data_IF_412424879943
#
_entry.id   IF_412424879943
#
_cell.length_a   1.000
_cell.length_b   1.000
_cell.length_c   1.000
_cell.angle_alpha   90.00
_cell.angle_beta   90.00
_cell.angle_gamma   90.00
#
_symmetry.space_group_name_H-M   'P 1'
#
loop_
_entity.id
_entity.type
_entity.pdbx_description
1 polymer ?
#
# COMPACT_ATOMS: atom_id res chain seq x y z
N UNK A 1 -12.99 -12.51 14.10
CA UNK A 1 -12.55 -12.27 12.78
C UNK A 1 -11.44 -12.50 12.84
N UNK A 2 -10.69 -13.27 12.24
CA UNK A 2 -9.03 -12.98 11.60
C UNK A 2 -9.46 -12.98 10.05
N UNK A 3 -7.67 -11.72 9.93
CA UNK A 3 -7.48 -11.38 9.03
C UNK A 3 -6.74 -12.46 7.97
N UNK A 4 -6.68 -12.97 7.04
CA UNK A 4 -5.27 -13.40 6.79
C UNK A 4 -5.48 -13.28 5.16
N UNK A 5 -5.70 -12.34 4.52
CA UNK A 5 -5.96 -12.07 2.90
C UNK A 5 -5.15 -10.20 3.22
N UNK A 6 -4.19 -10.37 2.02
CA UNK A 6 -4.45 -8.90 1.94
C UNK A 6 -4.52 -8.98 0.43
N UNK A 7 -4.97 -7.80 0.12
CA UNK A 7 -5.42 -7.28 -1.65
C UNK A 7 -4.16 -6.13 -2.21
N UNK A 8 -3.57 -6.29 -2.95
CA UNK A 8 -2.59 -5.41 -3.51
C UNK A 8 -2.88 -4.74 -4.72
N UNK A 9 -3.72 -3.69 -4.78
CA UNK A 9 -3.80 -2.47 -6.45
C UNK A 9 -2.54 -2.30 -6.80
N UNK A 10 -1.99 -3.19 -7.85
CA UNK A 10 -1.39 -2.47 -8.45
C UNK A 10 -1.11 -2.31 -10.25
N UNK A 11 -2.72 -2.55 -10.69
CA UNK A 11 -2.89 -2.18 -11.90
C UNK A 11 -2.40 -1.05 -12.61
N UNK A 12 -2.16 -0.09 -11.51
CA UNK A 12 -2.07 1.20 -12.16
C UNK A 12 -1.37 1.69 -13.60
N UNK A 13 -1.40 2.52 -14.46
CA UNK A 13 -0.52 2.79 -15.36
C UNK A 13 0.84 3.67 -15.08
N UNK A 14 0.89 4.28 -13.79
CA UNK A 14 1.86 4.95 -13.09
C UNK A 14 2.45 6.24 -14.30
N UNK A 15 1.57 6.60 -14.62
CA UNK A 15 1.81 7.79 -15.66
C UNK A 15 2.66 8.95 -14.70
N UNK A 16 2.88 9.10 -13.46
CA UNK A 16 3.49 10.12 -12.82
C UNK A 16 5.08 10.30 -12.69
N UNK A 17 5.30 9.04 -13.20
CA UNK A 17 7.09 8.55 -13.66
C UNK A 17 7.25 8.12 -14.88
N UNK A 18 6.68 8.60 -15.57
CA UNK A 18 7.07 8.59 -17.18
C UNK A 18 8.52 9.29 -17.49
N UNK A 19 9.08 9.31 -18.39
CA UNK A 19 9.29 8.10 -18.97
C UNK A 19 9.51 7.01 -18.40
N UNK A 20 9.73 6.34 -17.25
CA UNK A 20 10.49 5.83 -16.67
C UNK A 20 9.48 3.83 -16.13
N UNK A 21 8.68 4.43 -16.22
CA UNK A 21 7.31 3.62 -16.54
C UNK A 21 6.76 2.72 -17.33
N UNK A 22 7.69 3.51 -18.89
CA UNK A 22 7.12 3.09 -20.08
C UNK A 22 7.18 1.71 -20.07
N UNK A 23 7.98 1.06 -19.65
CA UNK A 23 8.17 0.16 -19.69
C UNK A 23 8.67 -0.91 -18.61
N UNK A 24 8.36 -0.38 -17.35
CA UNK A 24 8.02 -1.52 -15.89
C UNK A 24 7.53 -0.86 -15.19
N UNK A 25 6.77 -1.16 -14.15
CA UNK A 25 5.41 -1.23 -13.15
C UNK A 25 6.50 -0.14 -12.29
N UNK A 26 5.60 1.09 -11.93
CA UNK A 26 5.90 2.00 -10.79
C UNK A 26 6.09 1.42 -9.97
N UNK A 27 5.29 0.63 -9.20
CA UNK A 27 5.84 -0.91 -8.04
C UNK A 27 7.27 -1.54 -8.16
N UNK A 28 7.47 -1.51 -9.19
CA UNK A 28 8.92 -1.80 -9.12
C UNK A 28 10.27 -0.75 -9.65
N UNK A 29 10.11 -0.10 -8.85
CA UNK A 29 11.21 1.09 -8.80
C UNK A 29 11.29 1.39 -7.75
N UNK A 30 12.80 0.67 -7.68
CA UNK A 30 13.60 0.57 -6.19
C UNK A 30 14.03 2.25 -5.76
N UNK A 31 13.36 1.88 -4.03
CA UNK A 31 14.33 2.57 -3.10
C UNK A 31 15.53 2.10 -2.93
N UNK A 32 16.65 2.27 -3.33
CA UNK A 32 18.10 1.90 -3.04
C UNK A 32 18.44 0.62 -4.11
N UNK A 33 18.00 -0.46 -3.85
CA UNK A 33 18.50 -1.83 -4.80
C UNK A 33 16.56 -2.69 -4.48
N UNK A 34 16.02 -2.20 -3.52
CA UNK A 34 14.73 -2.95 -3.22
C UNK A 34 13.72 -2.24 -4.00
N UNK A 35 12.55 -2.80 -5.16
CA UNK A 35 11.62 -2.28 -5.01
C UNK A 35 10.20 -2.18 -4.08
N UNK A 36 9.79 -1.08 -4.69
CA UNK A 36 8.51 -0.72 -4.00
C UNK A 36 7.91 -1.85 -3.47
N UNK A 37 7.33 -3.01 -4.33
CA UNK A 37 6.33 -3.88 -3.66
C UNK A 37 6.70 -4.35 -3.01
N UNK A 38 8.02 -4.63 -2.79
CA UNK A 38 8.50 -5.73 -1.85
C UNK A 38 8.51 -5.42 -0.38
N UNK A 39 8.74 -3.74 -0.07
CA UNK A 39 8.70 -3.17 1.35
C UNK A 39 7.48 -3.20 1.17
N UNK A 40 6.08 -3.66 0.70
CA UNK A 40 4.57 -3.30 1.49
C UNK A 40 4.39 -4.69 1.21
N UNK A 41 5.29 -6.10 0.56
CA UNK A 41 4.87 -7.29 0.94
C UNK A 41 5.46 -7.55 2.01
N UNK A 42 6.74 -7.31 2.44
CA UNK A 42 7.15 -7.44 3.53
C UNK A 42 6.59 -7.17 4.80
N UNK A 43 5.39 -6.17 4.67
CA UNK A 43 4.59 -5.19 6.14
C UNK A 43 4.12 -6.26 5.77
N UNK A 44 3.40 -6.54 5.06
CA UNK A 44 2.28 -7.85 5.43
C UNK A 44 2.31 -9.23 5.75
N UNK A 45 3.61 -9.37 5.32
CA UNK A 45 4.30 -11.00 5.87
C UNK A 45 4.57 -10.42 7.40
N UNK A 46 5.59 -9.65 7.56
CA UNK A 46 5.16 -9.11 9.09
C UNK A 46 4.44 -8.91 9.73
N UNK A 47 3.07 -8.78 9.36
CA UNK A 47 1.86 -8.38 10.20
C UNK A 47 0.82 -9.84 10.28
N UNK A 48 1.47 -10.76 9.58
CA UNK A 48 1.28 -12.17 9.83
C UNK A 48 0.30 -12.26 8.99
N UNK A 49 -0.20 -11.70 7.46
CA UNK A 49 -0.85 -11.85 6.51
C UNK A 49 0.17 -12.48 5.48
N UNK A 50 -0.25 -14.22 5.57
CA UNK A 50 0.35 -14.89 5.01
C UNK A 50 -0.57 -15.21 3.14
N UNK A 51 -1.58 -15.08 3.05
CA UNK A 51 -2.13 -14.95 1.70
C UNK A 51 -1.70 -13.59 0.99
N UNK A 52 -1.48 -13.48 -0.18
CA UNK A 52 -1.59 -11.91 -0.56
C UNK A 52 -1.92 -12.10 -2.20
N UNK A 53 -2.95 -11.58 -2.70
CA UNK A 53 -3.75 -11.22 -3.68
C UNK A 53 -2.38 -9.77 -4.25
N UNK A 54 -2.16 -10.10 -5.44
CA UNK A 54 -2.14 -8.91 -6.11
C UNK A 54 -2.61 -8.57 -7.46
N UNK A 55 -3.36 -7.58 -7.79
CA UNK A 55 -4.05 -6.66 -8.82
C UNK A 55 -3.63 -6.50 -9.43
N UNK A 56 -3.12 -6.97 -10.74
CA UNK A 56 -2.04 -6.57 -12.22
C UNK A 56 -2.80 -6.26 -12.95
N UNK A 57 -1.85 -5.83 -13.67
CA UNK A 57 -2.71 -4.93 -15.22
C UNK A 57 -1.86 -5.70 -16.76
N UNK A 58 -2.14 -4.88 -17.55
CA UNK A 58 -0.80 -4.81 -18.84
C UNK A 58 0.45 -4.32 -18.50
N UNK A 59 1.29 -5.25 -18.76
CA UNK A 59 2.64 -4.90 -18.78
C UNK A 59 3.31 -5.01 -16.96
N UNK A 60 2.44 -5.88 -16.18
CA UNK A 60 2.80 -5.92 -14.96
C UNK A 60 3.68 -7.40 -14.43
N UNK A 61 3.97 -8.23 -15.44
CA UNK A 61 4.62 -9.18 -15.25
C UNK A 61 6.35 -8.97 -14.59
N UNK A 62 6.94 -8.21 -14.57
CA UNK A 62 7.87 -8.39 -13.64
C UNK A 62 7.48 -7.94 -12.10
N UNK A 63 6.24 -7.65 -11.82
CA UNK A 63 5.70 -7.93 -9.87
C UNK A 63 5.99 -9.60 -10.49
N UNK A 64 5.36 -10.19 -10.77
CA UNK A 64 5.24 -11.35 -11.09
C UNK A 64 6.24 -12.31 -10.86
N UNK A 65 7.77 -11.81 -12.07
CA UNK A 65 8.90 -12.68 -11.89
C UNK A 65 9.54 -12.01 -10.83
N UNK A 66 9.37 -11.02 -10.14
CA UNK A 66 9.98 -10.83 -8.47
C UNK A 66 9.84 -11.80 -7.85
N UNK A 67 8.79 -12.13 -7.25
CA UNK A 67 8.28 -12.91 -6.72
C UNK A 67 8.60 -14.26 -6.78
N UNK A 68 8.57 -14.66 -7.86
CA UNK A 68 8.57 -15.69 -8.50
C UNK A 68 9.88 -16.71 -8.14
N UNK A 69 10.08 -17.92 -7.94
CA UNK A 69 11.68 -18.55 -8.38
C UNK A 69 12.66 -18.52 -9.13
N UNK A 70 14.06 -17.50 -9.28
CA UNK A 70 14.53 -17.17 -10.29
C UNK A 70 15.28 -18.55 -10.82
N UNK A 71 15.15 -19.72 -11.36
CA UNK A 71 15.97 -20.87 -11.59
C UNK A 71 17.37 -20.48 -12.13
N UNK A 72 17.11 -20.16 -13.01
CA UNK A 72 18.52 -19.53 -14.03
C UNK A 72 19.65 -18.65 -12.66
N UNK A 73 18.77 -17.87 -11.84
CA UNK A 73 19.15 -16.95 -11.09
C UNK A 73 19.96 -17.63 -10.37
N UNK A 74 19.56 -18.35 -9.33
CA UNK A 74 19.90 -19.49 -8.34
C UNK A 74 20.80 -20.31 -8.55
N UNK A 75 20.70 -20.91 -9.81
CA UNK A 75 22.16 -21.75 -10.07
C UNK A 75 22.98 -20.79 -10.99
N UNK A 76 23.01 -20.35 -11.26
CA UNK A 76 24.14 -19.04 -11.35
C UNK A 76 24.69 -18.78 -9.81
N UNK A 77 24.18 -18.09 -9.11
CA UNK A 77 24.48 -17.92 -7.63
C UNK A 77 25.16 -18.93 -7.34
N UNK A 78 24.66 -19.73 -6.89
CA UNK A 78 24.72 -21.18 -6.36
C UNK A 78 25.95 -21.85 -6.79
N UNK A 79 26.47 -22.06 -8.41
CA UNK A 79 27.50 -22.71 -8.84
C UNK A 79 28.99 -21.61 -8.94
N UNK A 80 28.37 -20.08 -8.45
CA UNK A 80 29.57 -19.16 -8.27
C UNK A 80 29.98 -18.98 -7.08
N UNK A 81 29.31 -19.63 -5.64
CA UNK A 81 29.55 -19.44 -4.53
C UNK A 81 28.88 -18.49 -4.16
N UNK A 82 27.67 -17.67 -4.33
CA UNK A 82 27.60 -16.54 -3.89
C UNK A 82 26.34 -16.73 -3.49
N UNK A 83 26.67 -17.16 -1.68
CA UNK A 83 25.79 -17.35 -0.56
C UNK A 83 24.93 -16.68 -0.03
N UNK A 84 25.34 -15.15 0.02
CA UNK A 84 24.22 -14.31 0.53
C UNK A 84 23.15 -13.75 -0.71
N UNK A 85 24.05 -14.08 -1.14
CA UNK A 85 22.72 -13.47 -2.82
C UNK A 85 21.92 -14.42 -3.01
N UNK A 86 22.09 -15.81 -2.96
CA UNK A 86 21.67 -16.70 -2.92
C UNK A 86 20.45 -17.40 -2.06
N UNK A 87 20.74 -16.48 -1.23
CA UNK A 87 19.53 -16.61 0.17
C UNK A 87 18.91 -15.14 -0.12
N UNK A 88 19.43 -14.36 -0.16
CA UNK A 88 18.64 -12.90 -0.42
C UNK A 88 17.10 -12.93 -1.49
N UNK A 89 17.59 -13.70 -3.01
CA UNK A 89 16.43 -13.98 -3.76
C UNK A 89 15.41 -14.97 -3.35
N UNK A 90 16.03 -16.47 -2.48
CA UNK A 90 15.15 -17.15 -2.19
C UNK A 90 14.27 -16.72 -1.03
N UNK A 91 15.04 -15.81 -0.06
CA UNK A 91 13.71 -15.54 1.18
C UNK A 91 12.73 -14.64 0.20
N UNK A 92 13.17 -13.77 -0.98
CA UNK A 92 11.76 -12.77 -2.00
C UNK A 92 10.55 -13.74 -2.12
N UNK A 93 10.99 -15.03 -2.70
CA UNK A 93 9.78 -16.06 -3.43
C UNK A 93 9.51 -16.74 -2.24
N UNK A 94 9.83 -16.83 -0.99
CA UNK A 94 8.85 -17.53 0.36
C UNK A 94 8.29 -16.39 0.89
N UNK A 95 8.76 -15.33 1.20
CA UNK A 95 7.76 -14.13 1.77
C UNK A 95 6.55 -14.64 2.30
N UNK A 96 5.98 -14.67 1.33
CA UNK A 96 4.24 -15.06 1.48
C UNK A 96 3.78 -16.32 -0.09
N UNK A 97 2.21 -16.53 0.52
CA UNK A 97 1.63 -17.03 -0.95
C UNK A 97 0.92 -16.49 -2.00
N UNK A 98 1.31 -16.17 -2.67
CA UNK A 98 1.00 -15.14 -3.93
C UNK A 98 -0.02 -15.38 -4.79
N UNK A 99 -0.95 -15.21 -4.91
CA UNK A 99 -2.12 -15.46 -5.92
C UNK A 99 -2.23 -14.26 -6.45
N UNK A 100 -2.56 -13.78 -8.21
CA UNK A 100 -2.69 -12.64 -8.91
C UNK A 100 -4.31 -12.77 -9.69
N UNK A 101 -4.64 -11.29 -10.28
CA UNK A 101 -5.77 -11.44 -10.43
C UNK A 101 -5.76 -10.31 -11.57
N UNK A 102 -5.77 -9.99 -12.62
CA UNK A 102 -6.54 -9.29 -13.65
C UNK A 102 -7.21 -8.48 -13.53
N UNK A 103 -7.11 -6.93 -13.22
CA UNK A 103 -7.79 -5.77 -13.63
C UNK A 103 -7.69 -5.66 -14.80
N UNK A 104 -8.88 -5.98 -16.17
CA UNK A 104 -8.51 -5.79 -17.32
C UNK A 104 -8.42 -4.22 -17.63
N UNK A 105 -9.24 -3.19 -17.49
CA UNK A 105 -9.53 -2.31 -17.48
C UNK A 105 -9.15 -1.46 -16.48
N UNK A 106 -8.36 0.07 -16.31
CA UNK A 106 -8.24 0.93 -15.28
C UNK A 106 -9.08 1.66 -14.87
N UNK A 107 -10.22 1.24 -14.34
CA UNK A 107 -11.58 1.65 -13.95
C UNK A 107 -11.38 2.27 -12.39
N UNK A 108 -9.97 2.32 -11.79
CA UNK A 108 -9.84 2.93 -10.46
C UNK A 108 -9.72 1.95 -9.20
N UNK A 109 -9.32 2.40 -8.61
CA UNK A 109 -9.11 1.80 -7.08
C UNK A 109 -9.85 0.71 -6.48
N UNK A 110 -11.42 1.32 -6.56
CA UNK A 110 -12.67 0.52 -6.22
C UNK A 110 -12.80 -0.65 -6.77
N UNK A 111 -12.38 -0.42 -8.32
CA UNK A 111 -12.63 -1.80 -9.25
C UNK A 111 -11.63 -2.75 -8.82
N UNK A 112 -10.03 -1.84 -8.82
CA UNK A 112 -9.18 -3.30 -8.78
C UNK A 112 -9.48 -4.04 -7.64
N UNK A 113 -9.80 -3.70 -5.78
CA UNK A 113 -10.07 -3.95 -5.30
C UNK A 113 -11.27 -5.41 -5.55
N UNK A 114 -12.49 -4.53 -6.17
CA UNK A 114 -13.66 -5.75 -6.54
C UNK A 114 -13.02 -6.90 -7.46
N UNK A 115 -11.89 -6.88 -8.52
CA UNK A 115 -11.73 -7.78 -9.32
C UNK A 115 -10.56 -8.94 -7.81
N UNK A 116 -10.54 -8.53 -6.96
CA UNK A 116 -9.98 -9.97 -6.23
C UNK A 116 -11.02 -10.68 -5.04
N UNK A 117 -12.67 -9.93 -5.89
CA UNK A 117 -13.27 -10.93 -4.60
C UNK A 117 -13.39 -12.36 -4.70
N UNK A 118 -13.16 -13.05 -5.42
CA UNK A 118 -13.48 -14.64 -5.79
C UNK A 118 -12.14 -15.13 -4.86
N UNK A 119 -11.11 -14.49 -5.28
CA UNK A 119 -9.99 -14.76 -4.13
C UNK A 119 -9.81 -14.71 -2.66
N UNK A 120 -10.43 -13.39 -2.39
CA UNK A 120 -10.67 -13.07 -0.68
C UNK A 120 -11.94 -13.73 -0.47
N UNK A 121 -12.98 -13.80 -1.34
CA UNK A 121 -14.29 -14.90 -0.73
C UNK A 121 -14.75 -13.94 0.48
N UNK A 122 -15.52 -14.74 1.59
CA UNK A 122 -16.51 -13.73 2.48
C UNK A 122 -15.91 -13.81 3.64
N UNK A 123 -14.16 -13.63 3.65
CA UNK A 123 -13.71 -12.71 4.84
C UNK A 123 -13.13 -11.94 4.84
N UNK A 124 -12.96 -11.20 6.17
CA UNK A 124 -12.26 -9.79 6.49
C UNK A 124 -10.67 -9.99 5.72
N UNK A 125 -10.46 -9.00 5.04
CA UNK A 125 -8.83 -9.03 4.24
C UNK A 125 -8.22 -7.18 4.27
N UNK A 126 -6.95 -6.83 4.66
CA UNK A 126 -6.44 -5.95 4.36
C UNK A 126 -6.13 -5.56 3.19
N UNK A 127 -5.92 -4.73 2.51
CA UNK A 127 -5.84 -3.82 1.57
C UNK A 127 -4.39 -2.90 1.45
N UNK A 128 -3.64 -2.59 0.85
CA UNK A 128 -1.82 -2.14 0.70
C UNK A 128 -1.72 -1.76 -0.54
N UNK A 129 -1.91 -0.01 -0.83
CA UNK A 129 -1.20 0.62 -1.96
C UNK A 129 -0.06 0.62 -1.64
N UNK A 130 0.33 0.12 -3.10
CA UNK A 130 2.07 -0.25 -3.24
C UNK A 130 2.97 0.90 -3.33
N UNK A 131 2.61 2.44 -2.80
CA UNK A 131 3.39 3.75 -2.86
C UNK A 131 3.10 4.37 -2.02
N UNK A 132 2.83 3.48 -0.83
CA UNK A 132 2.65 4.02 0.58
C UNK A 132 3.46 3.34 1.01
N UNK A 133 5.27 4.03 1.28
CA UNK A 133 5.89 2.75 2.14
C UNK A 133 5.81 3.82 3.82
N UNK A 134 5.68 2.91 4.93
CA UNK A 134 5.84 2.79 6.04
C UNK A 134 6.70 2.29 7.04
N UNK A 135 7.82 3.44 7.47
CA UNK A 135 8.26 2.68 8.54
C UNK A 135 8.21 3.09 9.62
N UNK A 136 7.56 1.80 10.67
CA UNK A 136 7.83 1.61 11.69
C UNK A 136 8.38 0.71 12.89
N UNK A 137 8.13 0.79 14.11
CA UNK A 137 9.02 -0.17 14.75
C UNK A 137 7.87 -1.69 14.97
N UNK A 138 6.11 -1.21 15.42
CA UNK A 138 5.44 -2.52 14.72
C UNK A 138 4.60 -2.16 13.20
N UNK A 139 4.73 -2.61 12.57
CA UNK A 139 4.61 -2.67 11.45
C UNK A 139 2.73 -2.17 11.23
N UNK A 140 3.10 -0.58 10.23
CA UNK A 140 1.09 -0.17 10.54
C UNK A 140 0.07 -1.39 10.37
N UNK A 141 0.05 -1.92 8.99
CA UNK A 141 -0.78 -3.00 9.08
C UNK A 141 -1.61 -3.89 10.35
N UNK A 142 -0.21 -4.57 11.05
CA UNK A 142 -0.53 -4.63 12.55
C UNK A 142 -1.08 -4.11 13.79
N UNK A 143 -0.75 -2.82 13.41
CA UNK A 143 -1.29 -1.88 14.40
C UNK A 143 -3.22 -1.58 13.84
N UNK A 144 -2.95 -1.64 12.40
CA UNK A 144 -4.47 -1.55 11.90
C UNK A 144 -5.57 -2.96 12.96
N UNK A 145 -4.52 -3.83 12.47
CA UNK A 145 -5.40 -5.71 12.68
C UNK A 145 -6.11 -5.88 14.45
N UNK A 146 -4.88 -4.86 15.13
CA UNK A 146 -5.42 -5.03 16.58
C UNK A 146 -6.90 -4.02 16.93
N UNK A 147 -6.47 -2.80 16.16
CA UNK A 147 -8.04 -2.06 16.21
C UNK A 147 -8.90 -2.95 15.65
N UNK A 148 -9.15 -3.84 14.24
CA UNK A 148 -10.52 -4.39 13.59
C UNK A 148 -10.70 -5.38 14.84
N UNK A 149 -9.82 -5.87 15.79
CA UNK A 149 -9.68 -7.37 16.59
C UNK A 149 -10.68 -6.77 18.03
N UNK A 150 -10.60 -5.49 18.02
CA UNK A 150 -11.08 -4.45 19.22
C UNK A 150 -12.22 -4.43 18.84
N UNK A 151 -12.52 -3.70 17.16
CA UNK A 151 -14.13 -2.82 17.62
C UNK A 151 -14.67 -3.84 15.93
N UNK A 152 -14.42 -4.54 15.63
CA UNK A 152 -14.81 -5.55 14.46
C UNK A 152 -15.77 -5.03 13.19
N UNK A 153 -15.01 -4.04 13.23
CA UNK A 153 -15.29 -2.99 12.08
C UNK A 153 -14.03 -2.74 10.99
N UNK A 154 -14.91 -2.21 9.72
CA UNK A 154 -13.26 -1.55 8.56
C UNK A 154 -12.93 -0.66 9.37
N UNK A 155 -11.37 -0.81 9.19
CA UNK A 155 -10.20 0.00 9.92
C UNK A 155 -9.35 0.83 8.65
N UNK A 156 -9.03 1.73 9.07
CA UNK A 156 -8.09 3.09 7.70
C UNK A 156 -7.40 3.67 8.34
N UNK A 157 -6.17 3.69 8.15
CA UNK A 157 -4.78 4.12 8.41
C UNK A 157 -5.29 5.75 8.33
N UNK A 158 -4.76 6.59 9.43
CA UNK A 158 -5.00 7.92 8.72
C UNK A 158 -3.62 8.86 9.14
N UNK A 159 -3.42 9.92 8.33
CA UNK A 159 -2.08 10.56 8.86
C UNK A 159 -2.86 11.98 9.12
N UNK A 160 -2.61 12.95 10.09
CA UNK A 160 -2.37 14.01 10.22
C UNK A 160 -1.30 15.30 8.32
N UNK A 161 -2.50 15.86 7.64
CA UNK A 161 -1.88 16.18 6.45
C UNK A 161 -1.94 17.32 6.78
N UNK A 162 -0.83 18.64 6.16
CA UNK A 162 -1.39 20.09 6.16
C UNK A 162 -2.66 20.28 4.61
N UNK A 163 -3.39 21.23 4.84
CA UNK A 163 -4.38 21.44 4.80
C UNK A 163 -4.62 21.56 3.00
N UNK A 164 -3.47 22.26 2.84
CA UNK A 164 -3.03 22.68 1.02
C UNK A 164 -2.94 20.88 0.54
N UNK A 165 -2.56 20.35 0.89
CA UNK A 165 -2.42 18.79 0.51
C UNK A 165 -3.68 17.99 0.58
N UNK A 166 -4.35 17.99 1.18
CA UNK A 166 -5.86 17.25 1.89
C UNK A 166 -6.77 17.04 0.27
N UNK A 167 -6.51 17.91 -0.39
CA UNK A 167 -6.64 17.50 -2.04
C UNK A 167 -6.71 16.60 -3.24
N UNK A 168 -5.60 16.10 -2.56
CA UNK A 168 -4.58 14.64 -2.83
C UNK A 168 -5.11 12.93 -2.46
N UNK A 169 -5.95 13.53 -1.24
CA UNK A 169 -6.68 12.54 -0.19
C UNK A 169 -8.01 12.11 -0.09
N UNK A 170 -8.43 11.30 -0.01
CA UNK A 170 -9.53 10.67 1.15
C UNK A 170 -9.53 11.78 2.20
N UNK A 171 -10.32 12.27 2.92
CA UNK A 171 -10.37 13.22 4.16
C UNK A 171 -11.62 12.70 4.96
N UNK A 172 -11.44 12.44 5.77
CA UNK A 172 -12.89 11.50 7.54
C UNK A 172 -12.90 12.70 7.94
N UNK A 173 -14.10 12.64 7.81
CA UNK A 173 -14.77 13.24 9.95
C UNK A 173 -14.76 12.26 10.72
N UNK A 174 -14.29 12.34 11.69
CA UNK A 174 -13.99 11.70 12.73
C UNK A 174 -14.16 11.80 14.31
N UNK A 175 -14.85 11.36 14.97
CA UNK A 175 -14.89 11.27 16.58
C UNK A 175 -13.79 10.42 17.26
N UNK A 176 -13.09 11.19 18.17
CA UNK A 176 -12.01 10.91 18.79
C UNK A 176 -12.85 9.35 20.03
N UNK A 177 -11.96 8.08 19.65
CA UNK A 177 -12.65 6.84 20.73
C UNK A 177 -11.52 6.59 21.52
N UNK A 178 -10.31 6.29 21.52
CA UNK A 178 -9.12 6.45 22.75
C UNK A 178 -7.89 6.15 22.12
N UNK A 179 -7.02 6.68 22.23
CA UNK A 179 -5.61 6.66 22.45
C UNK A 179 -5.49 7.43 20.70
N UNK A 180 -5.04 6.71 19.71
CA UNK A 180 -5.04 7.39 18.31
C UNK A 180 -5.98 7.09 17.34
N UNK A 181 -7.06 6.20 17.96
CA UNK A 181 -8.22 5.83 17.03
C UNK A 181 -9.64 6.36 17.20
N UNK A 182 -10.11 6.59 16.24
CA UNK A 182 -11.21 7.48 15.77
C UNK A 182 -12.46 6.84 15.01
N UNK A 183 -13.38 7.06 15.61
CA UNK A 183 -14.93 6.28 14.99
C UNK A 183 -15.03 7.43 13.56
N UNK A 184 -15.16 6.72 11.96
CA UNK A 184 -15.33 7.56 11.24
C UNK A 184 -16.76 8.14 11.11
N UNK A 185 -17.48 9.56 10.90
CA UNK A 185 -18.32 10.24 10.95
C UNK A 185 -18.73 10.09 9.24
N UNK A 186 -17.99 10.46 8.41
CA UNK A 186 -17.82 10.66 7.12
C UNK A 186 -16.57 10.54 6.83
N UNK A 187 -16.87 10.10 4.92
CA UNK A 187 -15.08 10.33 4.41
C UNK A 187 -15.95 11.11 2.70
N UNK A 188 -14.81 11.78 2.43
CA UNK A 188 -15.25 12.96 1.78
C UNK A 188 -13.90 12.71 0.78
N UNK A 189 -14.19 12.24 -0.93
CA UNK A 189 -12.90 12.24 -1.84
C UNK A 189 -12.32 13.19 -2.45
N UNK A 190 -11.20 13.88 -1.69
CA UNK A 190 -9.97 14.94 -2.47
C UNK A 190 -10.90 16.14 -2.61
N UNK A 191 -11.48 16.79 -1.46
CA UNK A 191 -11.98 17.79 -0.88
C UNK A 191 -11.62 18.78 -0.86
N UNK A 192 -11.94 20.56 -1.79
CA UNK A 192 -11.09 21.19 -1.50
C UNK A 192 -10.47 21.76 -0.18
N UNK A 193 -9.56 22.30 0.20
CA UNK A 193 -9.47 22.68 1.57
C UNK A 193 -9.82 23.29 2.66
N UNK A 194 -10.96 24.31 2.10
CA UNK A 194 -11.77 24.73 3.08
C UNK A 194 -13.27 24.10 3.36
N UNK A 195 -13.71 22.83 2.28
CA UNK A 195 -14.29 22.42 2.44
C UNK A 195 -13.89 20.67 3.12
N UNK A 196 -12.38 20.51 3.61
CA UNK A 196 -12.05 19.25 4.46
C UNK A 196 -12.26 19.26 5.48
N UNK A 197 -13.28 17.83 5.97
CA UNK A 197 -14.33 18.28 7.30
C UNK A 197 -13.43 17.96 8.17
N UNK A 198 -11.93 17.45 8.09
CA UNK A 198 -10.59 17.61 9.36
C UNK A 198 -9.61 17.31 8.23
N UNK A 199 -8.25 17.10 9.55
CA UNK A 199 -6.56 17.30 8.46
C UNK A 199 -6.64 15.59 8.87
N UNK A 200 -7.26 14.74 8.89
CA UNK A 200 -6.84 13.30 9.13
C UNK A 200 -6.90 12.93 7.18
N UNK A 201 -6.07 12.40 7.06
CA UNK A 201 -5.90 11.83 4.93
C UNK A 201 -5.87 10.54 5.41
N UNK A 202 -6.68 9.99 4.56
CA UNK A 202 -6.69 8.16 4.30
C UNK A 202 -5.57 7.87 3.79
N UNK A 203 -4.45 7.01 4.11
CA UNK A 203 -3.54 6.67 3.48
C UNK A 203 -3.60 5.22 2.79
N UNK A 204 -2.89 4.30 2.20
CA UNK A 204 -2.67 3.63 1.79
C UNK A 204 -2.96 2.13 2.74
N UNK A 205 -3.67 1.73 3.76
CA UNK A 205 -3.52 0.70 4.39
C UNK A 205 -4.89 0.73 4.92
N UNK A 206 -5.59 -0.39 4.74
CA UNK A 206 -7.19 -0.44 5.08
C UNK A 206 -7.18 -2.57 5.77
N UNK A 207 -8.32 -2.23 6.56
CA UNK A 207 -8.71 -3.73 6.80
C UNK A 207 -10.45 -3.36 6.70
N UNK A 208 -10.60 -4.35 5.73
CA UNK A 208 -12.05 -4.18 5.36
C UNK A 208 -13.12 -5.90 5.24
N UNK A 209 -14.14 -5.44 5.17
CA UNK A 209 -14.93 -6.74 5.39
C UNK A 209 -15.75 -7.06 4.09
N UNK A 210 -16.26 -7.70 4.00
CA UNK A 210 -16.40 -8.42 2.53
C UNK A 210 -18.06 -7.70 1.91
N UNK A 211 -18.22 -7.13 2.98
CA UNK A 211 -19.53 -6.57 2.09
C UNK A 211 -19.55 -5.27 1.24
N UNK A 212 -18.07 -5.09 1.27
CA UNK A 212 -17.52 -3.64 0.68
C UNK A 212 -17.72 -4.27 -0.84
N UNK A 213 -17.41 -5.52 -1.05
CA UNK A 213 -17.61 -6.12 -2.17
C UNK A 213 -18.99 -5.53 -3.27
N UNK A 214 -20.01 -5.61 -2.45
CA UNK A 214 -21.59 -5.74 -2.70
C UNK A 214 -21.29 -4.33 -3.31
N UNK A 215 -21.07 -3.49 -2.43
CA UNK A 215 -20.94 -1.50 -2.39
C UNK A 215 -20.59 -1.32 -3.51
N UNK A 216 -19.04 -2.24 -4.00
CA UNK A 216 -17.99 -1.61 -4.83
C UNK A 216 -18.62 -2.30 -6.18
N UNK A 217 -19.54 -3.28 -6.40
CA UNK A 217 -20.35 -3.74 -7.51
C UNK A 217 -21.56 -2.53 -7.67
N UNK A 218 -22.13 -1.78 -6.86
CA UNK A 218 -23.31 -0.67 -7.03
C UNK A 218 -22.73 0.37 -6.85
N UNK A 219 -21.19 0.57 -6.95
CA UNK A 219 -20.70 2.00 -7.53
C UNK A 219 -20.22 2.64 -8.29
N UNK A 220 -20.86 3.75 -8.92
CA UNK A 220 -20.84 4.52 -10.23
C UNK A 220 -19.73 5.08 -10.25
N UNK A 221 -18.94 4.98 -11.62
CA UNK A 221 -17.93 5.70 -11.70
C UNK A 221 -18.04 7.39 -11.44
N UNK A 222 -17.15 7.96 -11.23
CA UNK A 222 -16.65 9.19 -11.14
C UNK A 222 -16.72 10.05 -12.54
N UNK A 223 -16.64 11.45 -12.51
CA UNK A 223 -16.64 12.03 -13.66
C UNK A 223 -15.42 11.69 -14.55
N UNK A 224 -14.71 10.99 -14.56
CA UNK A 224 -13.60 9.98 -15.02
C UNK A 224 -13.38 9.22 -15.08
N UNK A 225 -14.65 7.98 -14.81
CA UNK A 225 -14.89 6.80 -15.36
C UNK A 225 -14.40 5.73 -14.50
N UNK A 226 -13.86 6.63 -13.41
CA UNK A 226 -13.12 5.72 -11.79
C UNK A 226 -13.95 5.28 -10.57
N UNK A 227 -14.17 4.22 -10.55
CA UNK A 227 -14.71 3.68 -9.83
C UNK A 227 -13.81 3.99 -8.26
N UNK A 228 -14.70 5.08 -7.56
CA UNK A 228 -13.73 5.27 -5.93
C UNK A 228 -13.81 4.45 -5.29
N UNK A 229 -12.96 4.18 -4.26
CA UNK A 229 -12.48 3.67 -2.76
C UNK A 229 -13.35 4.09 -2.01
N UNK A 230 -13.66 5.26 -1.79
CA UNK A 230 -14.18 6.05 -1.02
C UNK A 230 -15.18 6.49 -0.60
N UNK A 231 -16.20 6.46 -2.02
CA UNK A 231 -17.83 6.36 -2.20
C UNK A 231 -18.00 5.36 -1.71
N UNK A 232 -17.31 4.43 -2.26
CA UNK A 232 -17.78 2.47 -1.65
C UNK A 232 -17.93 2.80 -0.11
N UNK A 233 -16.96 3.27 0.39
CA UNK A 233 -16.43 3.00 2.43
C UNK A 233 -17.44 4.07 2.94
N UNK A 234 -17.82 5.30 2.31
CA UNK A 234 -18.97 6.24 2.61
C UNK A 234 -20.17 5.60 2.62
N UNK A 235 -20.63 4.56 1.56
CA UNK A 235 -21.79 3.76 1.67
C UNK A 235 -21.47 2.84 2.50
N UNK A 236 -20.67 1.82 3.11
CA UNK A 236 -20.17 1.22 4.13
C UNK A 236 -20.58 1.65 5.36
N UNK A 237 -20.33 2.95 5.60
CA UNK A 237 -20.49 3.57 6.82
C UNK A 237 -21.56 3.61 7.18
N UNK A 238 -22.39 3.95 6.31
CA UNK A 238 -23.70 4.39 6.16
C UNK A 238 -24.81 3.12 7.09
N UNK A 239 -23.70 1.62 6.81
CA UNK A 239 -24.57 0.34 7.28
C UNK A 239 -23.96 -0.03 8.78
N UNK A 240 -22.72 0.13 8.40
CA UNK A 240 -21.97 -0.62 10.12
C UNK A 240 -20.90 0.63 10.10
N UNK A 241 -20.80 0.47 12.11
CA UNK A 241 -19.48 1.59 12.35
C UNK A 241 -18.05 1.33 11.56
N UNK A 242 -17.13 2.12 11.32
CA UNK A 242 -16.20 1.93 10.89
C UNK A 242 -14.90 3.18 11.84
N UNK A 243 -13.54 2.50 12.13
CA UNK A 243 -12.37 3.16 12.34
C UNK A 243 -11.95 3.71 11.94
N UNK A 244 -10.86 4.54 12.57
CA UNK A 244 -9.54 4.81 11.95
C UNK A 244 -8.58 5.11 12.57
N UNK A 245 -7.15 4.53 12.82
CA UNK A 245 -6.10 4.88 13.60
C UNK A 245 -5.07 5.90 12.85
N UNK A 246 -4.90 6.49 13.59
CA UNK A 246 -3.53 7.34 13.42
C UNK A 246 -2.55 6.88 13.78
N UNK A 247 -1.73 5.98 12.97
CA UNK A 247 -0.81 5.13 13.46
C UNK A 247 0.29 5.48 13.67
N UNK A 248 1.37 4.90 14.34
CA UNK A 248 3.25 4.74 14.76
C UNK A 248 3.47 4.83 13.93
N UNK A 249 4.96 6.07 13.61
CA UNK A 249 5.60 5.59 12.29
C UNK A 249 5.66 6.62 11.20
N UNK A 250 6.70 6.44 10.14
CA UNK A 250 6.52 7.27 9.49
C UNK A 250 6.36 7.15 8.19
N UNK A 251 5.48 7.64 7.10
CA UNK A 251 5.21 7.52 6.21
C UNK A 251 5.97 8.31 4.54
N UNK A 252 6.46 7.54 3.58
CA UNK A 252 7.07 7.37 2.48
C UNK A 252 6.04 7.82 1.26
N UNK A 253 5.15 9.13 1.10
CA UNK A 253 4.36 8.90 0.10
C UNK A 253 5.49 8.91 -1.16
N UNK A 254 5.32 7.56 -1.96
CA UNK A 254 6.24 7.27 -3.26
C UNK A 254 5.60 7.27 -4.82
N UNK A 255 4.23 7.81 -4.28
CA UNK A 255 3.72 8.11 -5.43
C UNK A 255 3.36 9.70 -6.21
N UNK A 256 4.55 10.40 -5.84
CA UNK A 256 5.42 11.15 -6.59
C UNK A 256 6.75 11.47 -6.35
N UNK A 257 7.15 12.26 -7.21
CA UNK A 257 8.57 12.10 -7.62
C UNK A 257 9.65 12.78 -6.30
N UNK A 258 8.72 14.00 -5.70
CA UNK A 258 9.59 14.55 -4.84
C UNK A 258 10.03 13.41 -3.27
N UNK A 259 8.26 12.73 -3.47
CA UNK A 259 8.11 11.63 -1.57
C UNK A 259 9.03 10.79 -2.46
N UNK A 260 9.08 10.11 -3.77
CA UNK A 260 10.30 8.85 -4.45
C UNK A 260 11.83 9.63 -3.50
N UNK A 261 11.96 10.39 -4.22
CA UNK A 261 13.81 10.68 -3.40
C UNK A 261 13.87 11.22 -2.38
N UNK A 262 13.18 11.34 -1.78
CA UNK A 262 13.30 11.47 -0.31
C UNK A 262 12.66 10.17 0.50
N UNK A 263 12.38 9.39 0.28
CA UNK A 263 12.18 7.94 0.92
C UNK A 263 13.12 6.91 0.11
N UNK A 264 14.23 7.52 -0.98
CA UNK A 264 15.56 6.93 -1.68
C UNK A 264 16.20 7.32 -0.59
N UNK A 265 16.13 8.54 -0.17
CA UNK A 265 17.64 9.13 0.62
C UNK A 265 17.83 8.88 1.90
N UNK A 266 16.29 8.47 2.58
CA UNK A 266 15.98 8.04 3.97
C UNK A 266 16.26 6.87 3.99
N UNK A 267 16.09 5.91 3.16
CA UNK A 267 16.34 4.58 2.61
C UNK A 267 18.02 3.97 3.09
N UNK A 268 19.08 5.08 1.86
CA UNK A 268 19.98 4.97 1.67
C UNK A 268 21.01 5.45 3.35
N UNK A 269 20.27 6.54 3.76
CA UNK A 269 21.00 6.62 5.43
C UNK A 269 20.68 5.62 6.36
N UNK A 270 19.54 4.90 6.35
CA UNK A 270 19.54 3.86 7.25
C UNK A 270 20.03 2.78 7.06
N UNK A 271 21.01 2.15 6.12
CA UNK A 271 21.80 1.44 5.41
C UNK A 271 22.88 1.55 6.11
N UNK A 272 23.48 0.20 6.92
CA UNK A 272 24.81 0.40 7.60
C UNK A 272 25.83 0.27 6.44
N UNK A 273 25.47 -0.51 5.09
CA UNK A 273 26.71 -0.60 4.29
C UNK A 273 26.87 0.53 3.41
N UNK A 274 25.84 1.53 3.80
CA UNK A 274 25.74 3.21 2.67
C UNK A 274 25.96 4.20 3.41
N UNK A 275 25.50 4.82 4.52
CA UNK A 275 25.40 5.33 5.52
C UNK A 275 26.41 6.64 5.55
N UNK A 276 27.53 6.00 5.57
CA UNK A 276 28.44 6.99 6.14
C UNK A 276 29.13 6.95 5.01
N UNK A 277 29.57 6.90 3.67
CA UNK A 277 29.47 7.16 2.45
C UNK A 277 28.92 7.71 2.39
N UNK A 278 27.07 8.26 2.03
CA UNK A 278 26.58 8.06 1.63
C UNK A 278 26.08 9.54 2.35
N UNK A 279 26.52 10.12 3.49
CA UNK A 279 26.33 11.39 4.24
C UNK A 279 27.51 12.07 3.86
N UNK A 280 28.60 11.26 3.67
CA UNK A 280 29.82 12.00 3.79
C UNK A 280 29.48 13.05 2.21
N UNK A 281 28.77 12.24 1.47
CA UNK A 281 28.58 13.00 0.03
C UNK A 281 27.50 13.85 0.20
N UNK A 282 26.30 13.77 0.96
CA UNK A 282 25.37 14.57 1.09
C UNK A 282 25.92 16.01 1.69
N UNK A 283 26.67 15.75 2.70
CA UNK A 283 27.54 16.93 3.39
C UNK A 283 28.43 18.00 2.18
N UNK A 284 29.11 16.91 1.50
CA UNK A 284 29.88 17.33 0.42
C UNK A 284 29.06 18.46 -0.70
N UNK A 285 27.83 18.48 -1.27
CA UNK A 285 26.97 19.06 -1.16
C UNK A 285 26.19 20.59 -0.83
N UNK A 286 27.14 20.58 0.45
CA UNK A 286 26.82 21.90 1.29
C UNK A 286 25.59 21.96 1.27
N UNK A 287 24.83 20.51 1.66
CA UNK A 287 23.19 20.34 2.35
C UNK A 287 23.36 19.88 3.67
#
# INVERSE_FOLDING_TARGET
>A
MIVRKAVFPAAGLGTRFLPATKAQPKEMLPLVDKPMIQYVVEEAAASGLAEIIIVTGRGKRAIEDHFDAAFELEYYLNDRGKVEELAQIKTISELASLSYVRQKEPLGLGHAILCARSLVGDEPFAVFLGDDIIRAAQPCMRQLLQVFERYAGPVLAVERVPRERLQQYGVIAARHVAGNVYEILDLVEKPRPHEAPSDLAIIGRYVLTPDVFTILADTQPDARGEVQLTDALRTLRSRRPMYALAFEGKRFDTGDKLGFLKATVEFALARPDLADDFRAYLKSLGL
#
